data_IF_855172329232
#
_entry.id   IF_855172329232
#
_cell.length_a   1.000
_cell.length_b   1.000
_cell.length_c   1.000
_cell.angle_alpha   90.00
_cell.angle_beta   90.00
_cell.angle_gamma   90.00
#
_symmetry.space_group_name_H-M   'P 1'
#
loop_
_entity.id
_entity.type
_entity.pdbx_description
1 polymer ?
#
# COMPACT_ATOMS: atom_id res chain seq x y z
N UNK A 1 0.30 -5.29 16.39
CA UNK A 1 0.92 -5.25 14.32
C UNK A 1 0.87 -7.15 14.67
N UNK A 2 -0.17 -7.32 13.34
CA UNK A 2 -0.72 -8.98 12.86
C UNK A 2 -0.54 -9.05 11.46
N UNK A 3 0.53 -9.65 10.96
CA UNK A 3 0.49 -9.82 9.55
C UNK A 3 -0.35 -11.50 9.42
N UNK A 4 -0.47 -11.09 7.61
CA UNK A 4 -2.08 -12.56 7.66
C UNK A 4 -1.08 -13.16 6.05
N UNK A 5 -1.33 -14.22 6.31
CA UNK A 5 -0.81 -15.08 4.70
C UNK A 5 -2.16 -15.76 4.38
N UNK A 6 -3.25 -15.54 5.27
CA UNK A 6 -4.77 -15.62 4.91
C UNK A 6 -5.81 -14.79 5.55
N UNK A 7 -6.92 -14.27 4.89
CA UNK A 7 -7.74 -13.24 5.41
C UNK A 7 -8.45 -13.65 6.69
N UNK A 8 -8.98 -15.25 6.21
CA UNK A 8 -9.67 -15.76 7.46
C UNK A 8 -8.89 -15.76 8.82
N UNK A 9 -7.55 -15.16 9.05
CA UNK A 9 -6.46 -15.40 10.50
C UNK A 9 -6.29 -13.44 10.63
N UNK A 10 -7.04 -12.69 10.06
CA UNK A 10 -7.49 -11.33 9.84
C UNK A 10 -8.00 -10.55 11.02
N UNK A 11 -8.16 -9.38 11.29
CA UNK A 11 -8.55 -8.71 12.85
C UNK A 11 -10.21 -8.75 12.13
N UNK A 12 -10.50 -8.75 13.34
CA UNK A 12 -12.33 -8.72 13.06
C UNK A 12 -12.33 -7.44 11.68
N UNK A 13 -13.59 -7.47 11.38
CA UNK A 13 -14.22 -7.17 10.13
C UNK A 13 -14.95 -5.73 11.16
N UNK A 14 -14.35 -4.77 11.59
CA UNK A 14 -14.73 -3.98 12.23
C UNK A 14 -13.79 -2.02 12.20
N UNK A 15 -14.99 -1.40 12.21
CA UNK A 15 -14.06 0.13 12.36
C UNK A 15 -13.73 0.25 10.57
N UNK A 16 -12.61 0.93 10.31
CA UNK A 16 -12.53 1.38 9.53
C UNK A 16 -10.47 1.13 8.61
N UNK A 17 -10.75 0.57 7.57
CA UNK A 17 -9.25 -0.03 7.74
C UNK A 17 -8.75 0.76 6.10
N UNK A 18 -7.75 1.18 6.27
CA UNK A 18 -7.14 2.24 5.20
C UNK A 18 -5.85 1.49 4.94
N UNK A 19 -5.89 0.80 3.51
CA UNK A 19 -4.90 0.57 2.87
C UNK A 19 -3.31 1.60 2.66
N UNK A 20 -2.93 0.78 2.61
CA UNK A 20 -1.08 1.36 2.39
C UNK A 20 -0.46 0.62 1.08
N UNK A 21 -0.64 1.17 -0.15
CA UNK A 21 -0.46 0.52 -1.00
C UNK A 21 0.84 1.25 -2.03
N UNK A 22 2.19 0.80 -2.66
CA UNK A 22 2.82 1.19 -3.51
C UNK A 22 4.15 0.47 -3.89
N UNK A 23 4.69 1.03 -4.42
CA UNK A 23 6.00 0.14 -5.37
C UNK A 23 6.82 0.44 -3.84
N UNK A 24 7.92 -0.79 -3.67
CA UNK A 24 9.29 -0.82 -3.02
C UNK A 24 10.03 0.20 -3.31
N UNK A 25 10.50 0.50 -2.40
CA UNK A 25 10.96 2.27 -2.21
C UNK A 25 10.07 3.49 -2.30
N UNK A 26 8.87 3.33 -2.43
CA UNK A 26 7.97 4.64 -2.75
C UNK A 26 7.69 5.31 -1.57
N UNK A 27 8.14 4.71 -0.24
CA UNK A 27 7.66 5.81 1.09
C UNK A 27 7.06 5.31 1.67
N UNK A 28 6.28 4.26 1.70
CA UNK A 28 5.46 3.72 2.07
C UNK A 28 5.29 3.40 3.65
N UNK A 29 6.25 2.95 3.81
CA UNK A 29 7.22 1.87 5.23
C UNK A 29 7.35 3.54 6.37
N UNK A 30 7.90 4.64 5.47
CA UNK A 30 8.84 5.84 6.42
C UNK A 30 7.20 6.85 6.49
N UNK A 31 5.57 6.76 5.64
CA UNK A 31 4.74 7.22 5.54
C UNK A 31 4.12 6.50 6.86
N UNK A 32 3.68 5.15 7.10
CA UNK A 32 3.20 4.58 8.14
C UNK A 32 3.97 4.42 9.46
N UNK A 33 5.19 4.72 9.64
CA UNK A 33 6.12 5.38 10.94
C UNK A 33 5.78 6.42 11.34
N UNK A 34 5.48 7.54 10.41
CA UNK A 34 5.25 9.08 10.63
C UNK A 34 3.92 9.26 11.38
N UNK A 35 2.65 8.64 10.64
CA UNK A 35 1.04 8.41 10.59
C UNK A 35 0.98 7.84 12.11
N UNK A 36 1.59 6.77 12.27
CA UNK A 36 1.97 5.67 13.34
C UNK A 36 2.72 6.66 14.92
N UNK A 37 2.97 7.61 14.53
CA UNK A 37 4.02 7.92 15.77
C UNK A 37 4.50 7.63 16.26
N UNK A 38 5.33 5.76 15.87
CA UNK A 38 5.88 5.12 15.89
C UNK A 38 7.33 5.01 15.23
N UNK A 39 8.46 5.33 15.11
CA UNK A 39 9.83 5.23 14.05
C UNK A 39 10.12 3.86 14.00
N UNK A 40 9.53 2.64 14.52
CA UNK A 40 10.26 1.12 14.43
C UNK A 40 9.07 0.57 14.11
N UNK A 41 7.57 1.17 13.73
CA UNK A 41 6.09 -0.17 13.62
C UNK A 41 6.74 -0.74 12.14
N UNK A 42 6.71 -0.10 11.59
CA UNK A 42 6.84 -0.60 10.00
C UNK A 42 8.53 -0.79 10.45
N UNK A 43 8.87 -1.99 10.22
CA UNK A 43 10.39 -2.57 9.99
C UNK A 43 10.71 -2.04 8.27
N UNK A 44 11.29 -1.66 8.25
CA UNK A 44 11.71 -1.65 6.47
C UNK A 44 12.60 -2.47 6.28
N UNK A 45 11.92 -3.00 5.57
CA UNK A 45 12.88 -4.55 5.23
C UNK A 45 13.79 -4.09 4.49
N UNK A 46 15.03 -4.22 3.78
CA UNK A 46 16.13 -3.58 2.99
C UNK A 46 16.15 -4.82 1.74
N UNK A 47 14.94 -5.58 2.10
CA UNK A 47 15.31 -6.87 1.03
C UNK A 47 13.69 -6.86 0.32
N UNK A 48 13.52 -6.92 -0.76
CA UNK A 48 12.62 -6.45 -1.48
C UNK A 48 12.39 -7.79 -1.93
N UNK A 49 10.75 -7.94 -1.73
CA UNK A 49 9.79 -8.98 -1.83
C UNK A 49 9.99 -10.89 -0.88
N UNK A 50 10.20 -10.53 0.48
CA UNK A 50 10.46 -11.06 1.27
C UNK A 50 8.95 -11.25 1.91
N UNK A 51 8.36 -10.73 2.34
CA UNK A 51 6.60 -10.00 2.64
C UNK A 51 5.63 -10.31 1.87
N UNK A 52 4.84 -11.55 1.88
CA UNK A 52 3.79 -11.76 1.10
C UNK A 52 2.71 -11.99 1.75
N UNK A 53 2.94 -10.98 3.54
CA UNK A 53 1.76 -10.87 3.77
C UNK A 53 0.93 -9.31 4.36
N UNK A 54 -0.03 -9.50 4.22
CA UNK A 54 -1.20 -8.08 4.77
C UNK A 54 -0.78 -8.00 5.84
N UNK A 55 -0.39 -6.46 6.83
CA UNK A 55 -0.27 -6.56 7.90
C UNK A 55 -0.86 -5.35 8.15
N UNK A 56 -1.42 -5.59 9.31
CA UNK A 56 -2.59 -4.81 10.28
C UNK A 56 -2.00 -3.93 11.34
N UNK A 57 -2.31 -2.76 11.51
CA UNK A 57 -1.82 -2.00 12.44
C UNK A 57 -2.92 -1.33 12.45
N UNK A 58 -3.25 -1.71 14.50
CA UNK A 58 -4.00 -0.54 15.12
C UNK A 58 -3.75 0.71 15.13
N UNK A 59 -4.13 1.83 15.22
CA UNK A 59 -3.94 3.37 15.32
C UNK A 59 -4.94 3.42 16.25
N UNK A 60 -6.23 3.39 16.63
CA UNK A 60 -7.14 3.99 16.95
C UNK A 60 -8.09 2.38 17.80
N UNK A 61 -9.00 2.53 18.50
CA UNK A 61 -10.09 1.53 18.25
C UNK A 61 -10.86 1.26 17.27
N UNK A 62 -11.48 2.31 16.63
CA UNK A 62 -11.96 2.57 15.27
C UNK A 62 -10.68 2.64 14.11
N UNK A 63 -9.63 2.52 13.85
CA UNK A 63 -8.95 2.52 13.06
C UNK A 63 -7.64 1.98 12.38
N UNK A 64 -7.95 1.40 11.64
CA UNK A 64 -6.71 0.31 11.09
C UNK A 64 -5.93 0.76 10.20
N UNK A 65 -4.47 0.65 9.44
CA UNK A 65 -3.73 0.86 8.43
C UNK A 65 -3.36 -0.34 8.39
N UNK A 66 -3.51 -0.78 7.00
CA UNK A 66 -3.13 -2.37 6.63
C UNK A 66 -2.10 -2.05 5.35
N UNK A 67 -0.97 -2.23 5.75
CA UNK A 67 -0.01 -2.42 4.66
C UNK A 67 0.13 -3.70 3.95
N UNK A 68 -0.03 -3.28 2.92
CA UNK A 68 0.04 -4.11 1.51
C UNK A 68 1.61 -4.67 0.79
N UNK A 69 2.12 -5.88 0.93
CA UNK A 69 3.47 -6.14 0.34
C UNK A 69 3.76 -5.27 -0.67
N UNK A 70 4.73 -4.47 -0.90
CA UNK A 70 5.37 -3.43 -1.72
C UNK A 70 5.29 -4.49 -3.32
N UNK A 71 4.35 -3.63 -4.66
CA UNK A 71 4.62 -4.40 -5.94
C UNK A 71 5.57 -3.94 -6.56
N UNK A 72 5.56 -4.64 -7.68
CA UNK A 72 6.46 -4.20 -8.95
C UNK A 72 7.97 -4.61 -8.56
N UNK A 73 8.10 -6.26 -7.88
CA UNK A 73 9.62 -7.04 -7.56
C UNK A 73 9.45 -7.69 -8.90
N UNK A 74 10.39 -8.15 -10.02
CA UNK A 74 10.67 -9.08 -10.84
C UNK A 74 11.14 -10.05 -10.40
N UNK A 75 11.28 -10.14 -9.45
CA UNK A 75 12.05 -11.70 -8.50
C UNK A 75 11.26 -12.13 -7.91
N UNK A 76 10.13 -11.95 -7.41
CA UNK A 76 8.80 -12.94 -6.72
C UNK A 76 8.49 -14.30 -7.70
N UNK A 77 8.60 -15.40 -7.06
CA UNK A 77 8.27 -16.64 -7.93
C UNK A 77 6.91 -16.89 -8.44
N UNK A 78 6.90 -17.20 -9.29
CA UNK A 78 5.21 -17.25 -10.12
C UNK A 78 4.14 -18.03 -8.71
N UNK A 79 4.58 -18.73 -7.93
CA UNK A 79 3.53 -19.22 -7.25
C UNK A 79 3.30 -18.16 -6.30
N UNK A 80 4.11 -17.79 -5.47
CA UNK A 80 4.23 -16.43 -4.93
C UNK A 80 3.14 -15.32 -5.52
N UNK A 81 3.62 -15.30 -5.94
CA UNK A 81 2.47 -14.02 -6.93
C UNK A 81 1.29 -14.58 -7.11
N UNK A 82 0.92 -15.73 -7.44
CA UNK A 82 -0.71 -15.93 -7.43
C UNK A 82 -1.06 -16.17 -6.18
N UNK A 83 -0.16 -17.05 -5.09
CA UNK A 83 -0.88 -16.47 -3.87
C UNK A 83 -1.25 -15.27 -2.92
N UNK A 84 -0.48 -14.17 -3.78
CA UNK A 84 -0.22 -12.57 -3.15
C UNK A 84 -1.16 -12.33 -3.97
N UNK A 85 -1.61 -12.63 -5.15
CA UNK A 85 -2.75 -11.95 -5.40
C UNK A 85 -4.31 -12.09 -5.13
N UNK A 86 -4.15 -14.02 -5.35
CA UNK A 86 -5.56 -14.73 -4.35
C UNK A 86 -5.68 -13.73 -2.52
N UNK A 87 -4.41 -13.13 -1.97
CA UNK A 87 -5.13 -12.75 -0.92
C UNK A 87 -5.79 -11.38 -1.52
N UNK A 88 -4.76 -10.35 -1.82
CA UNK A 88 -5.77 -9.39 -2.40
C UNK A 88 -7.36 -9.16 -2.69
N UNK A 89 -7.13 -10.23 -4.05
CA UNK A 89 -8.54 -10.00 -4.12
C UNK A 89 -9.74 -10.93 -3.40
N UNK A 90 -9.35 -11.39 -2.42
CA UNK A 90 -9.89 -11.78 -0.93
C UNK A 90 -9.96 -11.12 0.21
N UNK A 91 -8.72 -9.97 0.13
CA UNK A 91 -9.39 -8.98 0.79
C UNK A 91 -10.20 -8.00 0.15
N UNK A 92 -9.69 -7.41 -0.73
CA UNK A 92 -10.85 -6.60 -1.47
C UNK A 92 -12.17 -6.61 -1.97
N UNK A 93 -12.34 -8.10 -2.01
CA UNK A 93 -13.49 -8.54 -2.03
C UNK A 93 -14.57 -8.33 -0.62
N UNK A 94 -13.73 -8.79 0.10
CA UNK A 94 -14.77 -9.63 1.51
C UNK A 94 -14.90 -8.85 2.51
N UNK A 95 -13.68 -7.31 2.55
CA UNK A 95 -13.82 -6.93 3.82
C UNK A 95 -14.59 -5.25 3.80
N UNK A 96 -15.46 -5.60 4.52
CA UNK A 96 -16.42 -4.45 4.39
C UNK A 96 -15.94 -3.21 5.29
N UNK A 97 -15.26 -3.30 6.16
CA UNK A 97 -14.25 -1.97 7.12
C UNK A 97 -13.08 -1.12 6.15
N UNK A 98 -13.11 -1.99 4.84
CA UNK A 98 -12.02 -1.14 4.06
C UNK A 98 -12.97 -0.17 3.26
N UNK A 99 -12.15 0.97 3.98
CA UNK A 99 -12.61 2.55 3.22
C UNK A 99 -12.15 2.85 2.34
N UNK A 100 -10.61 2.85 2.51
CA UNK A 100 -10.18 3.64 0.92
C UNK A 100 -8.53 2.89 0.92
N UNK A 101 -8.10 2.89 -0.48
CA UNK A 101 -6.50 2.99 -0.49
C UNK A 101 -5.87 3.67 -0.38
N UNK A 102 -5.00 4.34 -0.33
CA UNK A 102 -3.85 5.07 -0.14
C UNK A 102 -2.04 4.43 -0.82
N UNK A 103 -2.13 5.13 -2.57
CA UNK A 103 -0.94 4.68 -3.36
C UNK A 103 0.17 5.93 -3.15
N UNK A 104 1.17 5.11 -2.89
CA UNK A 104 2.76 5.55 -2.28
C UNK A 104 3.14 5.53 -3.87
N UNK A 105 3.79 7.02 -4.33
CA UNK A 105 4.40 6.65 -5.29
C UNK A 105 5.31 8.08 -5.04
N UNK A 106 6.94 7.35 -5.95
CA UNK A 106 7.92 8.61 -5.42
C UNK A 106 7.37 9.43 -7.11
N UNK A 107 7.60 10.57 -6.58
CA UNK A 107 7.11 11.85 -7.41
C UNK A 107 8.15 12.10 -8.79
N UNK A 108 9.04 11.39 -8.74
CA UNK A 108 10.26 11.29 -9.68
C UNK A 108 10.08 10.80 -10.90
N UNK A 109 8.84 9.50 -10.75
CA UNK A 109 8.43 8.13 -11.76
C UNK A 109 7.11 7.85 -11.15
N UNK A 110 5.77 8.96 -10.75
CA UNK A 110 4.84 8.23 -10.90
C UNK A 110 4.28 7.19 -12.45
N UNK A 111 3.00 7.27 -11.57
CA UNK A 111 2.36 6.53 -12.74
C UNK A 111 2.79 5.18 -13.34
N UNK A 112 4.17 4.72 -12.69
CA UNK A 112 4.43 3.31 -13.39
C UNK A 112 2.95 2.23 -13.69
N UNK A 113 3.74 1.39 -14.28
CA UNK A 113 2.50 0.49 -14.79
C UNK A 113 1.95 -0.46 -13.78
N UNK A 114 2.90 -0.53 -12.45
CA UNK A 114 2.55 -1.13 -11.47
C UNK A 114 1.86 -0.49 -10.61
N UNK A 115 1.74 0.79 -11.27
CA UNK A 115 0.47 1.97 -9.90
C UNK A 115 -0.76 2.03 -10.86
N UNK A 116 -0.06 2.10 -11.52
CA UNK A 116 -1.65 1.88 -12.68
C UNK A 116 -2.76 0.70 -12.31
N UNK A 117 -1.79 -0.74 -12.67
CA UNK A 117 -2.42 -1.89 -12.55
C UNK A 117 -2.96 -2.25 -10.67
N UNK A 118 -2.13 -1.10 -9.99
CA UNK A 118 -3.49 -0.99 -8.48
C UNK A 118 -4.12 0.00 -8.23
N UNK A 119 -4.52 0.75 -9.27
CA UNK A 119 -5.71 1.46 -9.25
C UNK A 119 -6.49 1.12 -10.20
N UNK A 120 -6.34 0.14 -11.26
CA UNK A 120 -7.28 -0.56 -11.69
C UNK A 120 -7.99 -1.42 -10.80
N UNK A 121 -6.97 -2.20 -10.14
CA UNK A 121 -7.57 -3.22 -9.16
C UNK A 121 -8.44 -2.38 -8.20
N UNK A 122 -8.02 -1.44 -7.39
CA UNK A 122 -9.24 -0.52 -6.58
C UNK A 122 -10.22 -0.05 -7.30
N UNK A 123 -10.30 0.60 -8.54
CA UNK A 123 -11.69 1.02 -9.24
C UNK A 123 -12.19 -0.60 -9.75
N UNK A 124 -11.55 -1.85 -9.80
CA UNK A 124 -12.56 -3.52 -9.89
C UNK A 124 -13.23 -3.69 -8.60
N UNK A 125 -12.91 -3.39 -7.40
CA UNK A 125 -13.84 -3.75 -6.43
C UNK A 125 -14.40 -2.13 -5.91
N UNK A 126 -14.46 -1.44 -6.40
CA UNK A 126 -15.08 0.29 -5.94
C UNK A 126 -14.60 0.43 -4.91
N UNK A 127 -13.40 0.44 -4.43
CA UNK A 127 -12.69 0.95 -3.30
C UNK A 127 -11.78 2.06 -3.62
N UNK A 128 -12.56 3.19 -3.10
CA UNK A 128 -11.41 4.69 -3.40
C UNK A 128 -10.11 4.48 -3.44
N UNK A 129 -9.56 5.47 -4.10
CA UNK A 129 -8.32 5.47 -3.77
C UNK A 129 -7.66 6.97 -3.58
N UNK A 130 -6.52 7.30 -3.08
CA UNK A 130 -5.81 8.44 -3.36
C UNK A 130 -4.01 8.45 -3.36
N UNK A 131 -4.10 9.01 -4.64
CA UNK A 131 -2.58 8.76 -5.13
C UNK A 131 -1.47 9.95 -4.51
N UNK A 132 -0.63 9.46 -3.54
CA UNK A 132 0.29 10.40 -2.82
C UNK A 132 2.04 10.35 -3.52
N UNK A 133 2.25 11.56 -3.73
CA UNK A 133 3.44 11.85 -4.28
C UNK A 133 4.55 11.80 -3.37
N UNK A 134 5.66 11.05 -3.49
CA UNK A 134 6.16 11.01 -1.78
C UNK A 134 7.87 11.53 -2.40
N UNK A 135 8.76 11.73 -1.65
CA UNK A 135 10.17 12.38 -2.00
C UNK A 135 10.28 13.77 -2.59
N UNK A 136 9.46 14.57 -2.50
CA UNK A 136 9.22 15.98 -3.41
C UNK A 136 10.44 16.71 -3.46
N UNK A 137 10.95 16.62 -1.96
CA UNK A 137 12.52 17.16 -1.67
C UNK A 137 13.40 16.51 -2.64
N UNK A 138 13.54 15.88 -3.66
CA UNK A 138 14.30 15.38 -4.36
C UNK A 138 13.84 16.49 -5.89
N UNK A 139 13.25 17.31 -5.66
CA UNK A 139 13.12 17.64 -7.14
C UNK A 139 12.45 19.67 -6.77
N UNK A 140 12.84 20.18 -8.01
CA UNK A 140 12.28 21.70 -7.69
C UNK A 140 11.09 21.88 -7.89
N UNK A 141 10.47 23.14 -7.48
CA UNK A 141 9.07 23.21 -7.62
C UNK A 141 8.54 23.50 -8.84
N UNK A 142 9.01 23.50 -10.09
CA UNK A 142 8.39 24.15 -11.81
C UNK A 142 8.33 21.62 -11.95
N UNK A 143 9.11 21.07 -11.47
CA UNK A 143 9.03 19.37 -11.50
C UNK A 143 7.92 19.43 -10.95
N UNK A 144 8.06 19.59 -10.00
CA UNK A 144 6.99 19.13 -8.79
C UNK A 144 5.72 19.56 -9.07
N UNK A 145 5.17 20.80 -9.29
CA UNK A 145 3.86 21.20 -10.03
C UNK A 145 3.86 19.98 -11.63
N UNK A 146 4.75 19.86 -12.22
CA UNK A 146 4.76 19.41 -13.28
C UNK A 146 3.94 18.03 -13.07
N UNK A 147 5.10 17.02 -11.92
CA UNK A 147 4.62 15.83 -11.65
C UNK A 147 3.47 15.36 -11.17
N UNK A 148 2.78 16.84 -10.19
CA UNK A 148 1.21 16.66 -9.93
C UNK A 148 0.29 16.60 -10.81
N UNK A 149 0.17 17.73 -12.20
CA UNK A 149 -0.37 17.86 -12.93
C UNK A 149 -0.54 16.09 -14.09
N UNK A 150 0.61 15.42 -14.39
CA UNK A 150 0.72 14.06 -14.60
C UNK A 150 -0.27 13.20 -14.24
N UNK A 151 -0.29 13.47 -13.07
CA UNK A 151 -1.32 12.73 -12.25
C UNK A 151 -2.87 12.66 -11.68
N UNK A 152 -2.85 14.24 -12.45
CA UNK A 152 -4.43 14.66 -11.47
C UNK A 152 -5.48 14.32 -13.26
#
# INVERSE_FOLDING_TARGET
>A
MQGVLNIKKAPPDEGFEFVLAGRSNAGKSSALNCLAKNKKLARTSKTPGRTTEINFFKVTDEIKLVDLPGYGFSKMSVDKKKNLDTLLDNYFSSRQSLCAAIIFMDIRHPLKNSDIQMMEFCHKYEVPFIPVLTKSDKLNSSAISRSIKDVE
#
